data_IF_662526052501
#
_entry.id   IF_662526052501
#
_cell.length_a   1.000
_cell.length_b   1.000
_cell.length_c   1.000
_cell.angle_alpha   90.00
_cell.angle_beta   90.00
_cell.angle_gamma   90.00
#
_symmetry.space_group_name_H-M   'P 1'
#
loop_
_entity.id
_entity.type
_entity.pdbx_description
1 polymer ?
#
# COMPACT_ATOMS: atom_id res chain seq x y z
N UNK A 1 0.64 -0.77 32.60
CA UNK A 1 1.20 -1.54 32.08
C UNK A 1 0.17 -2.54 31.14
N UNK A 2 0.86 -2.86 30.15
CA UNK A 2 0.49 -3.43 28.60
C UNK A 2 0.02 -4.60 28.97
N UNK A 3 -0.77 -5.51 28.73
CA UNK A 3 -1.27 -6.53 28.96
C UNK A 3 -1.14 -7.75 27.97
N UNK A 4 -0.57 -8.32 27.51
CA UNK A 4 -0.09 -9.19 26.52
C UNK A 4 -1.21 -10.38 25.96
N UNK A 5 -2.12 -10.52 25.21
CA UNK A 5 -2.80 -11.54 24.82
C UNK A 5 -2.01 -12.90 24.38
N UNK A 6 -2.00 -14.17 25.36
CA UNK A 6 -2.13 -15.13 25.00
C UNK A 6 -2.76 -15.94 23.78
N UNK A 7 -2.43 -15.80 22.70
CA UNK A 7 -3.47 -17.18 21.78
C UNK A 7 -3.46 -18.56 22.56
N UNK A 8 -5.13 -18.79 22.70
CA UNK A 8 -5.48 -20.12 23.45
C UNK A 8 -5.48 -21.31 22.43
N UNK A 9 -5.94 -20.71 21.29
CA UNK A 9 -6.53 -21.86 20.05
C UNK A 9 -6.68 -20.48 18.72
N UNK A 10 -6.36 -20.87 17.77
CA UNK A 10 -6.68 -20.72 16.41
C UNK A 10 -7.50 -21.02 15.36
N UNK A 11 -8.30 -20.87 14.45
CA UNK A 11 -8.50 -21.50 13.22
C UNK A 11 -8.61 -20.62 11.92
N UNK A 12 -8.82 -20.78 10.78
CA UNK A 12 -9.01 -20.04 8.95
C UNK A 12 -10.17 -20.44 9.41
N UNK A 13 -10.92 -19.09 9.10
CA UNK A 13 -12.15 -18.93 9.04
C UNK A 13 -13.03 -18.40 7.70
N UNK A 14 -11.88 -18.30 7.34
CA UNK A 14 -12.27 -17.41 5.76
C UNK A 14 -10.71 -17.89 4.87
N UNK A 15 -10.75 -18.04 3.63
CA UNK A 15 -9.50 -18.08 2.46
C UNK A 15 -9.53 -17.51 1.34
N UNK A 16 -9.47 -16.34 0.59
CA UNK A 16 -9.75 -16.01 -0.26
C UNK A 16 -7.93 -15.57 -1.11
N UNK A 17 -7.94 -15.25 -2.46
CA UNK A 17 -7.11 -14.75 -3.37
C UNK A 17 -5.83 -13.97 -2.82
N UNK A 18 -7.09 -12.84 -2.00
CA UNK A 18 -6.16 -11.58 -1.44
C UNK A 18 -5.60 -11.67 0.08
N UNK A 19 -6.63 -12.50 1.53
CA UNK A 19 -6.37 -12.23 2.11
C UNK A 19 -6.93 -13.36 2.67
N UNK A 20 -6.29 -14.01 4.13
CA UNK A 20 -7.38 -15.05 4.73
C UNK A 20 -7.78 -14.10 6.28
N UNK A 21 -8.86 -14.88 6.94
CA UNK A 21 -9.24 -14.82 8.36
C UNK A 21 -8.80 -15.55 9.19
N UNK A 22 -8.23 -15.19 10.70
CA UNK A 22 -7.75 -16.39 11.22
C UNK A 22 -9.03 -15.93 12.33
N UNK A 23 -9.60 -16.47 13.00
CA UNK A 23 -10.27 -16.39 14.72
C UNK A 23 -8.93 -16.88 15.47
N UNK A 24 -8.98 -16.19 16.36
CA UNK A 24 -8.01 -16.53 17.63
C UNK A 24 -8.87 -16.57 19.00
N UNK A 25 -8.69 -17.25 19.68
CA UNK A 25 -9.35 -17.44 20.94
C UNK A 25 -8.67 -17.11 22.14
N UNK A 26 -8.01 -15.89 22.83
CA UNK A 26 -7.11 -15.31 23.44
C UNK A 26 -7.54 -15.26 24.97
N UNK A 27 -6.32 -14.93 25.86
CA UNK A 27 -6.23 -14.87 27.01
C UNK A 27 -5.87 -13.47 27.30
N UNK A 28 -7.41 -12.34 28.25
CA UNK A 28 -7.36 -11.23 28.28
C UNK A 28 -7.12 -10.44 29.79
N UNK A 29 -7.01 -9.76 30.05
CA UNK A 29 -6.86 -8.99 31.38
C UNK A 29 -8.12 -9.52 32.37
N UNK A 30 -9.15 -9.53 31.57
CA UNK A 30 -10.99 -9.90 31.96
C UNK A 30 -11.47 -11.13 31.94
N UNK A 31 -10.05 -12.22 31.06
CA UNK A 31 -10.92 -13.62 30.90
C UNK A 31 -10.60 -13.88 29.56
N UNK A 32 -10.87 -15.03 28.95
CA UNK A 32 -11.29 -15.19 27.46
C UNK A 32 -11.71 -14.37 26.67
N UNK A 33 -11.39 -13.95 25.81
CA UNK A 33 -12.10 -12.98 24.35
C UNK A 33 -11.72 -14.37 22.88
N UNK A 34 -11.84 -13.25 21.90
CA UNK A 34 -11.72 -13.72 20.17
C UNK A 34 -11.46 -12.80 19.57
N UNK A 35 -10.80 -12.78 18.60
CA UNK A 35 -10.03 -11.54 18.08
C UNK A 35 -9.81 -12.38 16.50
N UNK A 36 -10.46 -11.40 15.21
CA UNK A 36 -10.69 -11.70 14.26
C UNK A 36 -9.53 -10.92 13.50
N UNK A 37 -8.72 -12.05 12.63
CA UNK A 37 -7.44 -11.01 12.35
C UNK A 37 -7.69 -11.27 10.92
N UNK A 38 -7.55 -10.39 9.71
CA UNK A 38 -6.84 -10.54 8.61
C UNK A 38 -5.28 -10.79 8.23
N UNK A 39 -5.16 -11.53 7.96
CA UNK A 39 -4.18 -12.17 7.59
C UNK A 39 -3.52 -11.99 6.22
N UNK A 40 -2.54 -11.01 5.48
CA UNK A 40 -2.04 -10.36 4.36
C UNK A 40 -1.22 -10.11 3.81
N UNK A 41 -0.21 -10.54 2.74
CA UNK A 41 1.18 -10.30 2.64
C UNK A 41 1.94 -9.20 2.72
N UNK A 42 1.08 -7.96 2.83
CA UNK A 42 1.60 -6.60 2.65
C UNK A 42 2.07 -6.29 1.28
N UNK A 43 2.57 -5.31 1.42
CA UNK A 43 2.63 -4.60 -0.14
C UNK A 43 3.54 -3.69 -0.45
N UNK A 44 4.28 -3.19 -1.44
CA UNK A 44 4.82 -1.60 -1.55
C UNK A 44 4.33 -0.82 -2.23
N UNK A 45 4.57 0.41 -1.81
CA UNK A 45 3.46 1.44 -2.32
C UNK A 45 4.83 2.23 -2.93
N UNK A 46 4.62 3.09 -4.16
CA UNK A 46 6.17 3.58 -4.94
C UNK A 46 5.80 5.23 -4.78
N UNK A 47 5.89 6.14 -4.12
CA UNK A 47 6.68 8.07 -4.66
C UNK A 47 7.12 8.09 -5.62
N UNK A 48 6.90 8.04 -7.15
CA UNK A 48 7.63 7.83 -8.42
C UNK A 48 7.57 8.76 -8.50
N UNK A 49 8.92 9.69 -8.35
CA UNK A 49 9.23 11.11 -8.94
C UNK A 49 9.86 11.43 -10.46
N UNK A 50 9.16 11.97 -11.51
CA UNK A 50 9.68 12.41 -12.44
C UNK A 50 10.84 13.32 -12.39
N UNK A 51 11.48 13.50 -13.74
CA UNK A 51 12.73 14.57 -13.82
C UNK A 51 12.30 16.13 -13.91
N UNK A 52 10.79 15.74 -13.98
CA UNK A 52 10.23 17.11 -14.08
C UNK A 52 9.88 17.59 -12.06
N UNK A 53 10.14 16.64 -11.87
CA UNK A 53 9.50 16.87 -10.49
C UNK A 53 8.59 16.30 -9.96
N UNK A 54 7.24 16.28 -11.00
CA UNK A 54 5.75 15.55 -10.79
C UNK A 54 5.84 13.90 -10.61
N UNK A 55 4.83 14.02 -9.55
CA UNK A 55 4.68 12.24 -9.24
C UNK A 55 3.29 11.48 -10.14
N UNK A 56 3.71 10.25 -10.44
CA UNK A 56 2.97 9.27 -10.85
C UNK A 56 2.06 8.83 -9.90
N UNK A 57 0.43 9.16 -10.25
CA UNK A 57 -0.71 8.39 -9.79
C UNK A 57 -1.37 7.35 -10.92
N UNK A 58 -1.88 6.50 -9.81
CA UNK A 58 -2.92 5.37 -10.79
C UNK A 58 -4.24 5.87 -10.14
N UNK A 59 -5.50 5.94 -11.44
CA UNK A 59 -6.44 5.57 -11.25
C UNK A 59 -7.57 4.54 -11.56
N UNK A 60 -7.50 3.72 -10.40
CA UNK A 60 -8.66 2.73 -10.35
C UNK A 60 -9.86 2.64 -10.03
N UNK A 61 -10.60 1.82 -10.41
CA UNK A 61 -11.49 1.29 -10.10
C UNK A 61 -12.03 0.56 -8.46
N UNK A 62 -12.05 1.01 -7.65
CA UNK A 62 -12.37 0.14 -5.90
C UNK A 62 -13.88 -0.58 -5.94
N UNK A 63 -13.67 -1.62 -6.37
CA UNK A 63 -15.14 -1.98 -5.68
C UNK A 63 -15.40 -1.90 -4.41
N UNK A 64 -14.46 -1.71 -3.05
CA UNK A 64 -15.22 -1.57 -1.70
C UNK A 64 -16.24 -0.30 -1.52
N UNK A 65 -15.37 0.42 -2.68
CA UNK A 65 -16.21 1.92 -2.67
C UNK A 65 -17.09 2.28 -4.01
N UNK A 66 -16.88 1.41 -4.68
CA UNK A 66 -18.12 1.46 -5.75
C UNK A 66 -17.68 2.95 -6.68
N UNK A 67 -16.36 3.02 -6.76
CA UNK A 67 -16.18 3.80 -7.63
C UNK A 67 -14.47 4.22 -7.64
N UNK A 68 -13.80 4.99 -8.93
CA UNK A 68 -12.92 4.89 -8.82
C UNK A 68 -11.68 6.16 -8.14
N UNK A 69 -10.66 5.50 -7.18
CA UNK A 69 -10.23 6.73 -6.55
C UNK A 69 -8.36 6.88 -7.00
N UNK A 70 -7.92 7.98 -6.66
CA UNK A 70 -6.50 8.50 -7.12
C UNK A 70 -5.97 7.66 -6.34
N UNK A 71 -4.56 7.14 -6.49
CA UNK A 71 -3.86 6.20 -5.64
C UNK A 71 -2.52 6.53 -5.77
N UNK A 72 -1.42 5.72 -4.99
CA UNK A 72 -0.15 6.23 -5.74
C UNK A 72 0.02 5.01 -6.03
N UNK A 73 1.00 4.23 -7.25
CA UNK A 73 1.44 2.71 -7.21
C UNK A 73 1.34 2.06 -6.29
N UNK A 74 0.39 1.00 -6.64
CA UNK A 74 1.09 -0.34 -5.11
C UNK A 74 0.69 -1.57 -5.46
N UNK A 75 1.41 -2.22 -5.13
CA UNK A 75 1.25 -3.48 -5.62
C UNK A 75 1.70 -4.53 -4.06
N UNK A 76 0.77 -5.71 -4.34
CA UNK A 76 0.72 -6.77 -3.56
C UNK A 76 2.35 -7.50 -3.09
N UNK A 77 2.59 -7.91 -2.16
CA UNK A 77 3.46 -8.84 -2.14
C UNK A 77 3.66 -10.30 -2.33
N UNK A 78 4.12 -10.99 -3.27
CA UNK A 78 4.57 -12.72 -3.66
C UNK A 78 4.97 -12.95 -2.48
N UNK A 79 4.36 -14.30 -2.19
CA UNK A 79 5.04 -15.47 -1.18
C UNK A 79 6.57 -15.35 -1.51
N UNK A 80 7.31 -14.84 -0.48
CA UNK A 80 8.58 -14.98 0.26
C UNK A 80 9.80 -13.41 -0.65
N UNK A 81 8.84 -12.59 -1.64
CA UNK A 81 9.47 -11.63 -2.03
C UNK A 81 9.87 -10.23 -1.14
N UNK A 82 10.92 -9.78 -1.39
CA UNK A 82 11.54 -8.69 -0.81
C UNK A 82 10.58 -7.72 -1.25
N UNK A 83 10.31 -6.94 -0.23
CA UNK A 83 9.55 -5.32 -0.56
C UNK A 83 9.74 -4.31 -1.74
N UNK A 84 11.51 -4.46 -1.56
CA UNK A 84 12.19 -3.55 -2.39
C UNK A 84 11.51 -4.44 -4.05
N UNK A 85 12.21 -5.50 -3.87
CA UNK A 85 11.60 -6.09 -5.49
C UNK A 85 9.92 -5.89 -5.68
N UNK A 86 9.51 -6.23 -5.13
CA UNK A 86 7.78 -5.74 -5.58
C UNK A 86 7.71 -4.71 -6.00
N UNK A 87 8.08 -3.00 -5.08
CA UNK A 87 8.14 -1.88 -5.69
C UNK A 87 9.10 -1.68 -6.81
N UNK A 88 9.77 -2.54 -7.07
CA UNK A 88 10.51 -2.12 -8.81
C UNK A 88 9.32 -3.05 -9.50
N UNK A 89 9.05 -4.08 -9.34
CA UNK A 89 7.77 -4.65 -9.93
C UNK A 89 6.47 -4.24 -10.55
N UNK A 90 6.00 -3.90 -9.37
CA UNK A 90 4.88 -3.23 -9.69
C UNK A 90 4.63 -1.86 -10.29
N UNK A 91 5.80 -1.18 -9.83
CA UNK A 91 5.77 0.17 -10.58
C UNK A 91 6.10 -0.24 -12.28
N UNK A 92 6.52 -1.32 -12.32
CA UNK A 92 6.47 -1.59 -13.92
C UNK A 92 5.65 -1.65 -14.53
N UNK A 93 4.69 -2.97 -14.04
CA UNK A 93 3.80 -3.76 -14.26
C UNK A 93 2.38 -2.67 -14.47
N UNK A 94 2.22 -1.33 -13.33
CA UNK A 94 0.65 -0.77 -13.73
C UNK A 94 1.31 0.31 -14.14
N UNK A 95 2.70 0.82 -14.20
CA UNK A 95 2.70 1.95 -14.41
C UNK A 95 3.47 2.55 -15.92
N UNK A 96 4.41 1.04 -16.39
CA UNK A 96 5.25 1.54 -17.63
C UNK A 96 6.50 1.98 -17.47
N UNK A 97 6.75 2.29 -16.39
CA UNK A 97 8.11 2.87 -15.72
C UNK A 97 8.78 2.08 -15.21
N UNK A 98 10.04 1.87 -15.40
CA UNK A 98 10.86 1.11 -14.46
C UNK A 98 12.05 2.82 -13.65
N UNK A 99 12.98 2.34 -12.61
CA UNK A 99 13.42 3.52 -11.94
C UNK A 99 14.84 2.86 -11.56
N UNK A 100 16.05 4.08 -12.01
CA UNK A 100 17.43 3.33 -11.60
C UNK A 100 17.51 3.46 -10.39
N UNK A 101 16.31 4.17 -9.58
CA UNK A 101 17.00 4.13 -7.77
C UNK A 101 15.61 3.53 -7.35
N UNK A 102 15.78 2.96 -5.95
CA UNK A 102 14.33 2.44 -5.17
C UNK A 102 15.04 2.50 -3.62
N UNK A 103 14.98 3.72 -3.25
CA UNK A 103 15.01 3.67 -2.07
C UNK A 103 13.44 3.67 -1.11
N UNK A 104 13.62 2.69 0.28
CA UNK A 104 13.26 2.66 1.53
C UNK A 104 12.91 4.09 2.09
N UNK A 105 11.59 4.70 2.28
CA UNK A 105 11.09 5.41 2.88
C UNK A 105 10.41 5.52 4.41
N UNK A 106 9.51 4.39 4.10
CA UNK A 106 8.90 4.38 5.43
C UNK A 106 8.24 3.18 5.72
N UNK A 107 7.66 2.17 6.70
CA UNK A 107 6.65 1.06 6.45
C UNK A 107 5.92 1.60 7.42
N UNK A 108 4.76 1.00 7.62
CA UNK A 108 3.68 1.25 8.48
C UNK A 108 2.40 -0.11 8.64
N UNK A 109 1.22 0.56 9.82
CA UNK A 109 0.64 -0.71 9.25
C UNK A 109 -0.97 0.26 8.98
N UNK A 110 -1.62 -0.50 8.14
CA UNK A 110 -2.84 0.44 7.12
C UNK A 110 -3.88 0.39 8.77
N UNK A 111 -3.57 -1.21 9.22
CA UNK A 111 -5.44 -1.00 10.19
C UNK A 111 -4.71 -2.15 11.25
N UNK A 112 -3.60 -1.26 11.73
CA UNK A 112 -3.15 -2.49 13.17
C UNK A 112 -4.07 -3.41 14.05
N UNK A 113 -5.40 -2.87 13.82
CA UNK A 113 -6.61 -2.82 14.81
C UNK A 113 -7.16 -4.32 14.25
N UNK A 114 -7.21 -5.24 13.83
CA UNK A 114 -7.66 -6.24 12.60
C UNK A 114 -6.72 -7.06 11.74
N UNK A 115 -6.25 -6.25 11.21
CA UNK A 115 -4.90 -6.67 9.87
C UNK A 115 -3.30 -6.58 10.34
N UNK A 116 -2.53 -7.58 9.99
CA UNK A 116 -1.62 -8.13 10.18
C UNK A 116 -1.00 -7.25 8.98
N UNK A 117 -1.55 -6.64 8.09
CA UNK A 117 -0.68 -5.78 6.84
C UNK A 117 -0.02 -4.91 7.47
N UNK A 118 1.74 -5.26 6.80
CA UNK A 118 2.66 -4.66 6.58
C UNK A 118 2.89 -3.83 5.05
N UNK A 119 2.70 -2.72 5.01
CA UNK A 119 2.70 -1.69 3.82
C UNK A 119 4.74 -0.97 3.84
N UNK A 120 5.26 -0.67 2.92
CA UNK A 120 6.00 -0.49 2.50
C UNK A 120 6.69 0.59 1.49
N UNK A 121 6.73 1.91 1.64
CA UNK A 121 6.95 2.72 0.92
C UNK A 121 8.16 3.48 0.61
N UNK A 122 8.29 3.55 -1.01
CA UNK A 122 9.45 3.78 -1.71
C UNK A 122 9.78 5.34 -2.16
N UNK A 123 10.52 5.76 -2.38
CA UNK A 123 10.82 6.64 -3.61
C UNK A 123 11.50 6.28 -4.07
N UNK A 124 11.29 6.54 -5.52
CA UNK A 124 11.68 5.87 -6.93
C UNK A 124 11.66 7.13 -7.76
N UNK A 125 13.11 7.20 -8.66
CA UNK A 125 13.75 8.29 -9.40
C UNK A 125 14.47 7.70 -10.44
N UNK A 126 15.02 8.65 -11.35
CA UNK A 126 15.53 8.14 -12.48
C UNK A 126 14.16 7.13 -13.59
N UNK A 127 13.35 7.60 -13.75
CA UNK A 127 12.35 7.08 -14.48
C UNK A 127 12.64 6.81 -15.86
N UNK A 128 12.49 5.53 -16.39
CA UNK A 128 12.56 5.46 -17.99
C UNK A 128 11.16 4.76 -18.14
N UNK A 129 10.59 5.63 -19.28
CA UNK A 129 9.43 4.65 -19.63
C UNK A 129 9.71 3.45 -20.58
N UNK A 130 8.76 2.69 -20.63
CA UNK A 130 8.14 1.16 -20.92
C UNK A 130 6.57 1.00 -21.05
N UNK A 131 6.57 -0.31 -21.58
CA UNK A 131 5.24 -0.38 -21.66
C UNK A 131 4.81 -1.09 -20.34
N UNK A 132 3.10 -0.92 -20.04
CA UNK A 132 2.37 -1.72 -18.76
C UNK A 132 2.13 -3.16 -18.89
N UNK A 133 2.32 -3.69 -18.03
CA UNK A 133 2.11 -5.29 -18.21
C UNK A 133 1.12 -5.35 -16.92
N UNK A 134 -0.50 -4.96 -16.96
CA UNK A 134 -1.67 -5.18 -16.32
C UNK A 134 -1.72 -6.86 -16.37
N UNK A 135 -2.28 -7.00 -14.82
CA UNK A 135 -3.34 -8.48 -14.98
C UNK A 135 -4.54 -8.09 -16.22
N UNK A 136 -4.93 -9.48 -16.42
CA UNK A 136 -6.09 -9.62 -17.56
C UNK A 136 -7.57 -8.97 -16.57
N UNK A 137 -7.37 -8.58 -15.30
CA UNK A 137 -8.53 -7.75 -15.06
C UNK A 137 -8.17 -6.52 -14.02
N UNK A 138 -6.82 -5.67 -14.74
CA UNK A 138 -6.69 -4.59 -14.42
C UNK A 138 -7.04 -3.93 -15.37
N UNK A 139 -7.28 -2.32 -14.60
CA UNK A 139 -7.50 -1.23 -16.02
C UNK A 139 -6.80 -0.14 -14.71
N UNK A 140 -6.10 0.69 -15.31
CA UNK A 140 -5.34 1.83 -14.27
C UNK A 140 -5.19 2.79 -15.59
N UNK A 141 -5.69 4.25 -15.33
CA UNK A 141 -5.29 5.35 -15.95
C UNK A 141 -3.76 5.92 -15.21
N UNK A 142 -2.64 5.74 -15.69
CA UNK A 142 -1.67 6.36 -15.23
C UNK A 142 -1.39 7.77 -15.33
N UNK A 143 -1.25 8.86 -14.14
CA UNK A 143 -1.43 10.20 -14.85
C UNK A 143 -0.36 10.86 -13.56
N UNK A 144 0.48 12.10 -14.16
CA UNK A 144 1.13 13.00 -13.65
C UNK A 144 0.73 14.11 -12.90
N UNK A 145 1.04 14.59 -11.52
CA UNK A 145 0.86 15.84 -10.76
C UNK A 145 1.65 16.11 -10.55
N UNK A 146 1.48 17.65 -10.33
CA UNK A 146 2.46 18.54 -9.66
C UNK A 146 2.13 18.13 -7.48
N UNK A 147 3.31 18.11 -6.83
CA UNK A 147 3.17 17.80 -5.34
C UNK A 147 2.59 18.91 -4.99
N UNK A 148 2.37 20.10 -5.20
CA UNK A 148 1.41 21.02 -4.48
C UNK A 148 -0.13 20.89 -4.66
N UNK A 149 0.06 20.35 -5.66
CA UNK A 149 -1.69 20.09 -6.40
C UNK A 149 -2.30 18.68 -5.55
N UNK A 150 -1.49 17.64 -5.45
CA UNK A 150 -1.33 16.67 -4.59
C UNK A 150 -1.46 17.09 -3.26
N UNK A 151 -1.13 17.41 -2.42
CA UNK A 151 -1.26 18.10 -1.35
C UNK A 151 -2.87 19.05 -1.34
N UNK A 152 -2.75 19.71 -1.80
CA UNK A 152 -4.62 20.03 -1.93
C UNK A 152 -5.51 19.28 -2.17
N UNK A 153 -5.37 18.63 -3.09
CA UNK A 153 -6.49 17.74 -3.24
C UNK A 153 -6.13 16.51 -1.95
N UNK A 154 -5.11 16.10 -0.95
CA UNK A 154 -5.42 15.68 -0.06
C UNK A 154 -6.37 16.56 1.18
N UNK A 155 -5.57 17.81 1.44
CA UNK A 155 -6.24 18.71 2.10
C UNK A 155 -8.33 18.87 1.78
N UNK A 156 -8.32 18.77 0.60
CA UNK A 156 -10.14 19.16 -0.06
C UNK A 156 -10.65 17.39 0.25
N UNK A 157 -9.57 16.82 0.30
CA UNK A 157 -10.42 15.35 0.82
C UNK A 157 -11.12 14.71 -0.92
N UNK A 158 -10.08 14.95 -1.44
CA UNK A 158 -10.43 13.86 -3.21
C UNK A 158 -9.66 13.05 -2.99
N UNK A 159 -8.21 12.99 -2.27
CA UNK A 159 -7.30 11.42 -2.31
C UNK A 159 -7.78 11.04 -0.80
N UNK A 160 -8.77 9.96 -0.69
CA UNK A 160 -8.95 9.17 0.61
C UNK A 160 -8.47 8.14 0.51
N UNK A 161 -7.49 7.33 -0.12
CA UNK A 161 -6.63 6.34 0.22
C UNK A 161 -5.50 6.60 1.27
N UNK A 162 -5.69 5.76 2.27
CA UNK A 162 -4.39 5.88 3.57
C UNK A 162 -3.09 5.68 3.17
N UNK A 163 -2.77 4.85 2.30
CA UNK A 163 -1.47 4.61 1.79
C UNK A 163 -1.01 6.07 0.94
N UNK A 164 -1.72 6.12 0.31
CA UNK A 164 -1.44 7.35 -0.34
C UNK A 164 -1.26 9.01 -0.13
N UNK A 165 -2.47 9.15 0.55
CA UNK A 165 -2.04 10.28 1.94
C UNK A 165 -0.42 9.61 2.96
N UNK A 166 -0.47 8.84 3.50
CA UNK A 166 0.58 8.86 4.36
C UNK A 166 1.98 8.66 3.36
N UNK A 167 2.15 8.30 2.15
CA UNK A 167 3.22 8.18 1.37
C UNK A 167 4.04 9.62 0.90
N UNK A 168 2.47 10.43 0.35
CA UNK A 168 2.79 12.00 -0.03
C UNK A 168 3.24 12.93 0.98
N UNK A 169 2.66 12.87 2.29
CA UNK A 169 2.92 13.62 3.11
C UNK A 169 4.10 12.95 4.17
N UNK A 170 4.55 11.79 3.84
CA UNK A 170 5.55 11.06 4.43
C UNK A 170 6.88 11.85 3.50
N UNK A 171 6.50 11.69 2.46
CA UNK A 171 7.91 11.91 1.69
C UNK A 171 8.00 13.65 1.41
N UNK A 172 7.08 14.19 1.34
CA UNK A 172 7.30 16.20 1.60
C UNK A 172 7.84 16.41 2.57
N UNK A 173 7.43 15.63 4.03
CA UNK A 173 8.17 15.87 5.47
C UNK A 173 9.32 15.12 5.30
N UNK A 174 10.05 14.44 4.33
CA UNK A 174 11.65 14.18 4.36
C UNK A 174 12.37 14.79 3.22
N UNK A 175 11.56 15.82 2.98
CA UNK A 175 12.30 16.66 1.70
C UNK A 175 12.88 15.69 0.74
N UNK A 176 11.70 14.65 0.33
CA UNK A 176 11.76 13.82 -0.78
C UNK A 176 11.21 14.40 -2.06
N UNK A 177 9.99 15.12 -1.20
CA UNK A 177 9.20 16.00 -2.68
C UNK A 177 9.30 17.50 -2.20
#
# INVERSE_FOLDING_TARGET
>A
MIFEEKTISSEVVYEGPVFRVRKHKVETRGGESTRDIVEHSGGSIMVAVTDEGKVLMVRQYRKAFEKALMELPAGKRDPGEVPEVTAARELSEETGYTASSVKPLVSFYPTCGYSNEDLYIYICRGLTPGKTHWDDTECLDVLEYDVDELMDMIMRNEIKDSKTISGLLYARQAGEL
#
